data_IF_435596090969
#
_entry.id   IF_435596090969
#
_cell.length_a   1.000
_cell.length_b   1.000
_cell.length_c   1.000
_cell.angle_alpha   90.00
_cell.angle_beta   90.00
_cell.angle_gamma   90.00
#
_symmetry.space_group_name_H-M   'P 1'
#
loop_
_entity.id
_entity.type
_entity.pdbx_description
1 polymer ?
#
# COMPACT_ATOMS: atom_id res chain seq x y z
N UNK A 1 18.71 3.63 -37.75
CA UNK A 1 18.76 4.86 -37.33
C UNK A 1 18.50 5.58 -38.51
N UNK A 2 17.98 6.91 -38.87
CA UNK A 2 17.48 7.61 -40.24
C UNK A 2 19.44 7.42 -41.05
N UNK A 3 20.04 7.52 -40.70
CA UNK A 3 21.08 8.24 -41.06
C UNK A 3 22.34 7.00 -40.89
N UNK A 4 21.76 5.80 -40.73
CA UNK A 4 22.44 4.43 -40.85
C UNK A 4 22.19 3.60 -40.33
N UNK A 5 21.67 3.05 -41.66
CA UNK A 5 20.36 1.56 -41.29
C UNK A 5 21.08 0.35 -40.53
N UNK A 6 22.26 -0.23 -40.27
CA UNK A 6 23.19 -1.06 -39.77
C UNK A 6 23.13 -0.44 -38.24
N UNK A 7 22.32 0.13 -37.64
CA UNK A 7 22.44 0.60 -36.28
C UNK A 7 21.08 0.97 -35.79
N UNK A 8 20.43 0.42 -34.41
CA UNK A 8 19.20 0.76 -34.01
C UNK A 8 19.46 1.46 -33.04
N UNK A 9 18.22 2.58 -32.28
CA UNK A 9 18.34 2.80 -31.27
C UNK A 9 17.77 2.09 -30.04
N UNK A 10 18.53 2.01 -29.21
CA UNK A 10 18.08 1.00 -27.75
C UNK A 10 16.75 2.05 -27.23
N UNK A 11 15.88 1.18 -27.18
CA UNK A 11 13.83 1.66 -27.08
C UNK A 11 13.87 2.76 -25.63
N UNK A 12 14.82 2.41 -24.49
CA UNK A 12 14.90 3.06 -23.54
C UNK A 12 15.67 4.42 -23.37
N UNK A 13 16.65 4.65 -24.57
CA UNK A 13 17.02 5.94 -24.93
C UNK A 13 16.02 6.79 -25.52
N UNK A 14 14.91 6.76 -26.07
CA UNK A 14 13.75 6.99 -26.55
C UNK A 14 13.07 7.19 -25.58
N UNK A 15 12.32 6.25 -24.74
CA UNK A 15 11.20 6.35 -24.07
C UNK A 15 11.60 7.25 -22.56
N UNK A 16 12.78 7.44 -22.18
CA UNK A 16 13.34 8.02 -21.12
C UNK A 16 13.24 9.63 -21.56
N UNK A 17 13.53 10.13 -22.62
CA UNK A 17 13.25 11.57 -23.31
C UNK A 17 11.92 11.99 -22.69
N UNK A 18 11.00 11.07 -22.89
CA UNK A 18 9.30 11.61 -22.82
C UNK A 18 9.30 12.24 -21.48
N UNK A 19 10.24 11.91 -20.12
CA UNK A 19 10.10 12.47 -19.10
C UNK A 19 10.49 14.15 -19.37
N UNK A 20 10.92 14.67 -20.18
CA UNK A 20 11.46 16.36 -20.39
C UNK A 20 10.58 16.48 -21.22
N UNK A 21 10.43 15.54 -22.66
CA UNK A 21 9.80 16.20 -23.96
C UNK A 21 8.22 16.68 -23.53
N UNK A 22 7.74 15.96 -22.89
CA UNK A 22 6.49 16.27 -22.48
C UNK A 22 6.29 17.62 -21.67
N UNK A 23 7.32 18.40 -20.92
CA UNK A 23 7.57 19.37 -20.41
C UNK A 23 7.98 20.85 -21.46
N UNK A 24 8.11 19.66 -22.71
CA UNK A 24 8.29 20.95 -23.90
C UNK A 24 9.74 21.48 -23.84
N UNK A 25 10.84 20.80 -23.24
CA UNK A 25 12.03 21.17 -23.04
C UNK A 25 12.83 21.72 -24.25
N UNK A 26 13.52 22.56 -24.31
CA UNK A 26 14.33 23.19 -25.58
C UNK A 26 12.86 24.33 -26.12
N UNK A 27 11.58 24.18 -26.05
CA UNK A 27 10.73 24.95 -26.82
C UNK A 27 10.50 26.25 -25.80
N UNK A 28 11.05 26.85 -25.18
CA UNK A 28 10.53 28.00 -24.41
C UNK A 28 9.89 27.96 -23.50
N UNK A 29 9.59 26.53 -22.80
CA UNK A 29 8.19 26.48 -22.30
C UNK A 29 8.56 26.65 -20.53
N UNK A 30 8.00 27.48 -19.67
CA UNK A 30 7.92 27.84 -18.26
C UNK A 30 7.71 26.16 -17.61
N UNK A 31 6.84 25.43 -18.06
CA UNK A 31 6.70 23.79 -17.48
C UNK A 31 7.99 23.33 -16.83
N UNK A 32 9.11 23.23 -17.97
CA UNK A 32 10.47 22.81 -17.19
C UNK A 32 10.64 23.24 -15.45
N UNK A 33 10.98 24.74 -15.83
CA UNK A 33 11.11 25.31 -14.58
C UNK A 33 10.13 25.10 -13.39
N UNK A 34 8.86 24.86 -13.90
CA UNK A 34 8.05 24.53 -12.91
C UNK A 34 7.81 22.99 -12.74
N UNK A 35 8.22 22.49 -13.05
CA UNK A 35 8.26 21.31 -13.10
C UNK A 35 9.04 19.97 -12.61
N UNK A 36 10.34 20.52 -13.04
CA UNK A 36 11.68 19.77 -12.89
C UNK A 36 12.51 20.90 -12.21
N UNK A 37 13.43 19.83 -11.30
CA UNK A 37 13.12 18.50 -11.14
C UNK A 37 12.08 17.39 -10.76
N UNK A 38 11.75 16.11 -11.41
CA UNK A 38 10.56 15.60 -10.43
C UNK A 38 10.88 15.50 -9.43
N UNK A 39 9.97 15.44 -8.45
CA UNK A 39 9.61 15.25 -6.81
C UNK A 39 10.16 14.32 -6.80
N UNK A 40 9.46 12.99 -7.44
CA UNK A 40 9.53 11.64 -7.61
C UNK A 40 9.17 11.26 -8.94
N UNK A 41 9.81 10.06 -9.42
CA UNK A 41 9.65 9.12 -10.67
C UNK A 41 9.38 7.50 -9.81
N UNK A 42 8.01 7.48 -9.56
CA UNK A 42 7.33 6.62 -8.72
C UNK A 42 7.14 5.00 -10.50
N UNK A 43 7.86 4.35 -10.36
CA UNK A 43 8.47 3.06 -11.15
C UNK A 43 8.10 1.99 -10.54
N UNK A 44 7.88 0.97 -11.75
CA UNK A 44 8.17 -0.65 -11.07
C UNK A 44 9.45 -1.00 -10.98
N UNK A 45 9.43 -2.00 -9.94
CA UNK A 45 11.16 -2.44 -9.69
C UNK A 45 12.06 -2.94 -10.72
N UNK A 46 11.35 -3.60 -12.19
CA UNK A 46 11.67 -4.24 -13.26
C UNK A 46 12.30 -3.59 -14.28
N UNK A 47 12.34 -1.40 -13.71
CA UNK A 47 12.78 -0.81 -14.70
C UNK A 47 13.11 0.03 -13.56
N UNK A 48 13.74 0.09 -12.72
CA UNK A 48 14.58 0.32 -11.81
C UNK A 48 15.83 1.05 -12.16
N UNK A 49 16.56 0.07 -12.91
CA UNK A 49 18.06 -0.03 -13.41
C UNK A 49 17.83 1.02 -14.63
N UNK A 50 17.23 1.06 -15.43
CA UNK A 50 16.82 2.17 -16.64
C UNK A 50 16.94 3.33 -15.91
N UNK A 51 15.84 3.81 -14.92
CA UNK A 51 15.83 4.76 -14.52
C UNK A 51 16.76 5.39 -13.70
N UNK A 52 17.78 4.43 -12.79
CA UNK A 52 18.68 4.98 -11.91
C UNK A 52 19.89 5.23 -11.84
N UNK A 53 20.16 4.41 -13.04
CA UNK A 53 21.36 4.28 -14.14
C UNK A 53 21.41 5.19 -15.50
N UNK A 54 20.66 4.85 -16.48
CA UNK A 54 20.37 5.35 -18.33
C UNK A 54 20.13 6.51 -17.92
N UNK A 55 18.59 6.55 -16.91
CA UNK A 55 18.19 8.33 -16.98
C UNK A 55 18.95 8.90 -16.12
N UNK A 56 19.38 8.69 -14.98
CA UNK A 56 20.17 9.85 -14.67
C UNK A 56 21.52 9.96 -15.20
N UNK A 57 22.01 8.98 -15.81
CA UNK A 57 23.15 9.57 -16.92
C UNK A 57 22.75 10.20 -18.29
N UNK A 58 21.60 10.28 -18.79
CA UNK A 58 20.89 11.17 -19.80
C UNK A 58 20.88 12.26 -18.80
N UNK A 59 20.34 12.59 -17.69
CA UNK A 59 20.37 13.80 -17.53
C UNK A 59 21.66 14.51 -17.27
N UNK A 60 22.78 14.09 -16.61
CA UNK A 60 23.74 14.50 -16.23
C UNK A 60 24.66 14.58 -17.67
N UNK A 61 24.51 14.22 -18.92
CA UNK A 61 25.03 14.48 -19.97
C UNK A 61 24.28 15.79 -20.60
N UNK A 62 23.11 15.90 -20.21
CA UNK A 62 22.27 16.90 -20.77
C UNK A 62 22.54 18.63 -19.68
N UNK A 63 23.05 18.28 -18.59
CA UNK A 63 23.08 19.24 -17.68
C UNK A 63 22.45 19.61 -17.03
N UNK A 64 20.96 18.42 -16.90
CA UNK A 64 19.84 18.66 -16.29
C UNK A 64 20.05 18.17 -14.70
N UNK A 65 18.94 18.74 -13.58
CA UNK A 65 19.23 18.14 -12.50
C UNK A 65 18.49 17.01 -12.38
N UNK A 66 19.14 16.03 -11.42
CA UNK A 66 18.46 14.61 -11.16
C UNK A 66 17.13 14.80 -10.66
N UNK A 67 15.97 13.98 -10.81
CA UNK A 67 15.05 13.48 -9.98
C UNK A 67 15.32 13.62 -8.59
N UNK A 68 13.95 14.54 -7.12
CA UNK A 68 14.98 14.02 -5.87
C UNK A 68 14.85 12.50 -5.36
N UNK A 69 13.73 12.13 -5.80
CA UNK A 69 13.62 10.46 -5.80
C UNK A 69 13.50 9.80 -6.83
N UNK A 70 13.82 8.16 -6.63
CA UNK A 70 13.99 7.15 -7.70
C UNK A 70 13.28 6.38 -6.81
N UNK A 71 11.69 5.83 -7.04
CA UNK A 71 11.17 5.44 -5.82
C UNK A 71 10.37 3.95 -6.82
N UNK A 72 10.92 2.42 -6.75
CA UNK A 72 10.95 1.18 -7.47
C UNK A 72 9.62 0.25 -6.51
N UNK A 73 8.34 0.81 -6.80
CA UNK A 73 7.40 -0.30 -6.32
C UNK A 73 7.92 -1.59 -6.47
N UNK A 74 6.80 -2.58 -5.73
CA UNK A 74 6.88 -3.90 -5.88
C UNK A 74 5.97 -4.40 -7.04
N UNK A 75 5.89 -5.70 -7.24
CA UNK A 75 4.52 -6.64 -7.82
C UNK A 75 3.58 -7.03 -7.14
N UNK A 76 2.29 -6.64 -8.03
CA UNK A 76 1.07 -7.82 -7.68
C UNK A 76 0.57 -9.38 -8.28
N UNK A 77 1.21 -10.47 -7.36
CA UNK A 77 1.07 -11.55 -7.96
C UNK A 77 -0.59 -12.19 -7.14
N UNK A 78 -1.15 -13.17 -8.03
CA UNK A 78 -1.84 -13.81 -7.55
C UNK A 78 -1.76 -15.01 -7.42
N UNK A 79 -2.25 -15.77 -6.34
CA UNK A 79 -1.12 -16.97 -5.56
C UNK A 79 0.07 -17.45 -5.59
N UNK A 80 0.74 -16.48 -5.40
CA UNK A 80 2.36 -16.22 -5.68
C UNK A 80 2.56 -16.25 -6.67
N UNK A 81 2.22 -16.15 -7.77
CA UNK A 81 2.52 -16.40 -9.39
C UNK A 81 2.44 -15.37 -9.45
N UNK A 82 3.46 -14.59 -10.73
CA UNK A 82 3.23 -13.32 -11.79
C UNK A 82 1.96 -13.57 -12.71
N UNK A 83 0.89 -11.82 -12.40
CA UNK A 83 0.00 -12.20 -13.29
C UNK A 83 0.31 -12.08 -14.87
N UNK A 84 0.02 -13.01 -15.54
CA UNK A 84 -0.32 -13.09 -17.16
C UNK A 84 -1.07 -13.10 -17.68
N UNK A 85 -0.95 -13.17 -19.12
CA UNK A 85 -2.33 -12.92 -19.48
C UNK A 85 -2.55 -14.60 -20.16
N UNK A 86 -1.33 -15.39 -20.62
CA UNK A 86 -1.08 -16.27 -21.29
C UNK A 86 -1.30 -17.61 -19.84
N UNK A 87 -1.52 -16.92 -18.71
CA UNK A 87 -2.04 -17.86 -17.24
C UNK A 87 -3.23 -17.46 -17.29
N UNK A 88 -4.00 -16.50 -17.62
CA UNK A 88 -5.64 -16.00 -17.17
C UNK A 88 -5.73 -15.30 -15.69
N UNK A 89 -4.28 -15.85 -14.99
CA UNK A 89 -4.63 -14.97 -13.67
C UNK A 89 -3.90 -13.28 -13.61
N UNK A 90 -4.72 -12.81 -14.37
CA UNK A 90 -4.76 -11.50 -14.46
C UNK A 90 -5.79 -11.19 -14.11
N UNK A 91 -5.65 -9.84 -12.76
CA UNK A 91 -6.93 -9.04 -12.09
C UNK A 91 -6.81 -7.94 -12.86
N UNK A 92 -8.57 -7.94 -13.43
CA UNK A 92 -8.88 -6.80 -14.06
C UNK A 92 -9.54 -5.48 -12.96
N UNK A 93 -8.53 -4.46 -13.23
CA UNK A 93 -9.31 -3.72 -12.17
C UNK A 93 -10.05 -3.09 -12.52
N UNK A 94 -11.04 -2.64 -13.42
CA UNK A 94 -12.03 -2.22 -13.87
C UNK A 94 -13.12 -3.22 -13.35
N UNK A 95 -13.34 -4.33 -13.14
CA UNK A 95 -14.26 -5.50 -13.04
C UNK A 95 -14.06 -5.31 -11.13
N UNK A 96 -12.67 -5.09 -10.37
CA UNK A 96 -12.78 -4.80 -9.38
C UNK A 96 -13.36 -3.46 -8.44
N UNK A 97 -13.12 -2.64 -9.48
CA UNK A 97 -14.21 -1.44 -9.16
C UNK A 97 -15.43 -1.53 -9.47
N UNK A 98 -16.14 -2.03 -10.86
CA UNK A 98 -17.11 -2.77 -11.05
C UNK A 98 -17.56 -3.16 -9.70
N UNK A 99 -17.38 -4.30 -9.48
CA UNK A 99 -17.92 -4.92 -7.86
C UNK A 99 -18.12 -4.22 -6.70
N UNK A 100 -16.76 -3.51 -6.29
CA UNK A 100 -16.77 -3.22 -5.07
C UNK A 100 -16.73 -1.72 -4.97
N UNK A 101 -16.29 -0.93 -6.03
CA UNK A 101 -15.86 0.43 -5.96
C UNK A 101 -14.85 0.80 -5.76
N UNK A 102 -14.37 2.31 -6.33
CA UNK A 102 -12.93 2.70 -6.64
C UNK A 102 -12.14 2.43 -5.40
N UNK A 103 -12.92 3.00 -4.27
CA UNK A 103 -12.56 4.03 -3.13
C UNK A 103 -12.23 2.42 -2.28
N UNK A 104 -12.94 1.38 -1.94
CA UNK A 104 -12.35 0.17 -1.44
C UNK A 104 -11.16 -0.42 -2.55
N UNK A 105 -11.52 -0.73 -3.17
CA UNK A 105 -10.29 -1.23 -4.09
C UNK A 105 -8.87 -0.24 -4.35
N UNK A 106 -8.93 1.06 -4.01
CA UNK A 106 -7.89 1.85 -3.66
C UNK A 106 -7.32 1.74 -2.60
N UNK A 107 -7.76 1.84 -0.79
CA UNK A 107 -8.10 1.65 -0.01
C UNK A 107 -7.03 0.37 0.03
N UNK A 108 -7.77 -1.36 -0.58
CA UNK A 108 -7.52 -2.17 0.01
C UNK A 108 -5.67 -2.39 -0.83
N UNK A 109 -5.62 -1.77 -1.61
CA UNK A 109 -4.00 -1.73 -2.52
C UNK A 109 -3.42 -0.85 -1.83
N UNK A 110 -3.59 0.54 -1.35
CA UNK A 110 -2.42 1.00 -0.59
C UNK A 110 -2.92 0.30 1.20
N UNK A 111 -3.50 -0.74 1.35
CA UNK A 111 -3.56 -1.10 2.93
C UNK A 111 -2.98 -2.13 2.64
N UNK A 112 -2.85 -3.13 2.46
CA UNK A 112 -2.30 -4.68 2.44
C UNK A 112 -1.00 -4.34 2.27
N UNK A 113 -0.56 -4.07 1.92
CA UNK A 113 0.93 -4.51 1.43
C UNK A 113 1.68 -2.85 1.86
N UNK A 114 2.97 -3.20 2.39
CA UNK A 114 3.48 -2.08 2.32
C UNK A 114 4.53 -1.59 1.21
N UNK A 115 4.37 0.08 0.93
CA UNK A 115 4.56 -0.04 -0.29
C UNK A 115 6.16 0.39 -0.94
N UNK A 116 5.96 -0.45 -1.93
CA UNK A 116 7.65 -1.06 -2.29
C UNK A 116 8.07 -2.26 -1.95
N UNK A 117 7.04 -3.07 -1.54
CA UNK A 117 6.97 -4.69 -1.30
C UNK A 117 6.65 -5.64 -2.08
N UNK A 118 6.94 -6.58 -2.82
CA UNK A 118 5.81 -7.02 -3.33
C UNK A 118 4.46 -7.89 -2.50
N UNK A 119 3.14 -7.67 -3.32
CA UNK A 119 2.09 -8.16 -2.95
C UNK A 119 1.23 -8.94 -3.57
N UNK A 120 0.22 -10.23 -2.67
CA UNK A 120 -0.51 -11.17 -3.76
C UNK A 120 -1.85 -10.86 -2.79
N UNK A 121 -2.41 -10.73 -5.03
CA UNK A 121 -4.21 -10.19 -4.73
C UNK A 121 -4.66 -11.65 -4.09
N UNK A 122 -5.22 -11.32 -3.35
CA UNK A 122 -6.58 -12.54 -3.07
C UNK A 122 -8.15 -11.65 -2.72
N UNK A 123 -9.06 -12.01 -3.61
CA UNK A 123 -10.25 -11.30 -3.54
C UNK A 123 -10.80 -11.14 -2.01
N UNK A 124 -10.58 -12.83 -1.28
CA UNK A 124 -11.00 -12.93 -0.27
C UNK A 124 -10.01 -12.19 0.67
N UNK A 125 -8.67 -11.89 0.89
CA UNK A 125 -8.34 -10.88 1.61
C UNK A 125 -9.06 -9.23 1.15
N UNK A 126 -9.23 -8.92 -0.05
CA UNK A 126 -10.19 -7.47 -0.35
C UNK A 126 -11.37 -7.72 0.37
N UNK A 127 -11.89 -8.59 0.33
CA UNK A 127 -13.60 -8.59 1.09
C UNK A 127 -13.25 -8.89 2.49
N UNK A 128 -12.40 -9.31 2.83
CA UNK A 128 -12.03 -9.17 4.37
C UNK A 128 -11.81 -7.68 4.75
N UNK A 129 -10.59 -7.57 4.05
CA UNK A 129 -10.34 -6.28 4.81
C UNK A 129 -11.83 -4.82 4.09
N UNK A 130 -12.52 -5.29 3.22
CA UNK A 130 -13.38 -4.39 3.14
C UNK A 130 -14.15 -4.48 4.27
N UNK A 131 -14.86 -5.56 4.78
CA UNK A 131 -15.76 -5.80 5.79
C UNK A 131 -15.10 -5.14 7.26
N UNK A 132 -13.91 -5.66 7.47
CA UNK A 132 -13.05 -5.22 8.76
C UNK A 132 -12.78 -3.79 8.65
N UNK A 133 -12.43 -3.72 7.62
CA UNK A 133 -11.97 -1.70 8.03
C UNK A 133 -12.78 -1.05 8.22
N UNK A 134 -13.82 -0.79 6.81
CA UNK A 134 -14.74 0.11 5.85
C UNK A 134 -15.80 -0.27 6.36
N UNK A 135 -16.56 -1.40 6.54
CA UNK A 135 -17.72 -1.92 6.93
C UNK A 135 -18.17 -1.91 8.49
N UNK A 136 -17.36 -2.56 9.11
CA UNK A 136 -17.55 -2.71 10.67
C UNK A 136 -16.45 -1.49 10.93
N UNK A 137 -15.73 -0.77 10.67
CA UNK A 137 -14.54 0.14 11.48
C UNK A 137 -14.88 1.53 10.92
N UNK A 138 -14.97 2.03 10.16
CA UNK A 138 -15.61 3.94 9.62
C UNK A 138 -16.31 4.31 9.16
N UNK A 139 -17.27 3.03 8.43
CA UNK A 139 -19.19 3.04 8.00
C UNK A 139 -19.62 2.81 9.11
N UNK A 140 -19.03 1.72 10.17
CA UNK A 140 -20.00 2.50 10.95
C UNK A 140 -19.92 2.61 11.92
N UNK A 141 -19.01 3.42 12.84
CA UNK A 141 -18.45 4.68 13.28
C UNK A 141 -19.65 5.78 12.71
N UNK A 142 -19.50 6.31 11.30
CA UNK A 142 -20.23 6.87 10.77
C UNK A 142 -22.23 6.81 11.00
N UNK A 143 -22.04 5.57 11.08
CA UNK A 143 -24.04 5.21 11.05
C UNK A 143 -24.00 5.33 12.52
N UNK A 144 -23.60 4.76 13.65
CA UNK A 144 -24.10 4.84 14.64
C UNK A 144 -24.14 6.09 15.70
N UNK A 145 -22.94 7.25 14.73
CA UNK A 145 -22.95 8.21 15.24
C UNK A 145 -23.48 9.20 14.82
N UNK A 146 -24.28 9.04 13.67
CA UNK A 146 -25.41 9.52 13.14
C UNK A 146 -26.73 9.53 13.26
N UNK A 147 -26.95 7.83 14.03
CA UNK A 147 -27.92 7.79 14.71
C UNK A 147 -28.28 8.13 16.11
N UNK A 148 -27.00 8.12 16.52
CA UNK A 148 -27.51 9.04 17.71
C UNK A 148 -27.82 10.40 17.53
N UNK A 149 -26.80 11.17 17.30
CA UNK A 149 -27.04 12.32 16.85
C UNK A 149 -28.71 12.45 16.85
N UNK A 150 -29.12 11.64 15.21
CA UNK A 150 -31.07 12.04 15.00
C UNK A 150 -31.75 11.37 16.62
N UNK A 151 -31.08 10.31 17.04
CA UNK A 151 -32.22 10.51 18.03
C UNK A 151 -31.63 11.00 19.26
N UNK A 152 -30.91 11.51 19.76
CA UNK A 152 -30.68 12.56 21.36
C UNK A 152 -30.22 13.85 20.83
N UNK A 153 -29.86 14.60 19.70
CA UNK A 153 -29.69 15.83 19.64
C UNK A 153 -30.69 16.28 18.75
N UNK A 154 -31.90 15.84 18.25
CA UNK A 154 -32.40 16.32 17.36
C UNK A 154 -31.86 16.54 15.76
N UNK A 155 -31.07 15.75 14.85
CA UNK A 155 -30.53 15.93 13.93
C UNK A 155 -29.09 17.11 13.92
N UNK A 156 -28.95 17.44 14.95
CA UNK A 156 -27.89 18.62 14.97
C UNK A 156 -26.99 17.72 16.10
N UNK A 157 -25.33 18.43 15.50
CA UNK A 157 -24.16 18.41 16.12
C UNK A 157 -23.88 18.99 17.31
N UNK A 158 -24.13 18.23 18.49
CA UNK A 158 -24.41 19.20 19.97
C UNK A 158 -23.15 19.99 19.98
N UNK A 159 -23.23 21.12 20.79
CA UNK A 159 -21.71 21.69 21.26
C UNK A 159 -21.32 21.05 23.04
N UNK A 160 -19.94 20.59 22.82
CA UNK A 160 -19.75 19.75 24.08
C UNK A 160 -19.78 20.41 25.08
N UNK A 161 -19.98 19.54 26.60
CA UNK A 161 -20.16 19.95 27.62
C UNK A 161 -18.96 19.14 28.48
N UNK A 162 -18.86 19.25 29.61
CA UNK A 162 -18.26 18.61 31.17
C UNK A 162 -17.91 17.15 30.13
N UNK A 163 -16.81 16.02 29.99
CA UNK A 163 -16.20 15.22 29.76
C UNK A 163 -16.59 13.91 30.53
N UNK A 164 -17.16 12.81 29.57
CA UNK A 164 -17.82 11.96 30.19
C UNK A 164 -17.16 10.56 30.22
N UNK A 165 -15.77 10.40 29.86
CA UNK A 165 -14.67 9.89 29.75
C UNK A 165 -13.53 10.37 29.52
N UNK A 166 -12.91 11.26 30.75
CA UNK A 166 -12.00 12.15 30.71
C UNK A 166 -10.22 11.48 30.02
N UNK A 167 -9.87 10.66 30.31
CA UNK A 167 -8.72 9.55 30.01
C UNK A 167 -8.87 9.02 28.37
N UNK A 168 -10.33 8.90 28.10
CA UNK A 168 -10.10 8.29 26.84
C UNK A 168 -10.55 9.68 25.89
N UNK A 169 -11.06 10.70 26.10
CA UNK A 169 -10.92 11.82 25.49
C UNK A 169 -9.80 12.54 25.23
N UNK A 170 -8.75 12.47 26.43
CA UNK A 170 -7.83 13.23 25.88
C UNK A 170 -6.75 11.81 25.20
N UNK A 171 -6.88 10.85 25.34
CA UNK A 171 -6.44 10.08 24.03
C UNK A 171 -6.72 10.21 22.95
N UNK A 172 -7.88 10.29 22.97
CA UNK A 172 -8.64 10.68 21.19
C UNK A 172 -7.86 12.23 21.09
N UNK A 173 -8.26 12.85 21.43
CA UNK A 173 -7.50 14.20 21.54
C UNK A 173 -6.24 14.50 21.01
N UNK A 174 -5.76 13.66 21.54
CA UNK A 174 -3.98 13.51 21.57
C UNK A 174 -3.81 12.82 20.08
N UNK A 175 -4.53 11.93 19.97
CA UNK A 175 -4.20 11.23 18.64
C UNK A 175 -4.48 11.60 17.52
N UNK A 176 -5.73 12.29 17.71
CA UNK A 176 -6.41 13.84 16.43
C UNK A 176 -5.03 14.51 16.44
N UNK A 177 -4.96 15.18 17.22
CA UNK A 177 -3.78 16.46 17.31
C UNK A 177 -2.79 16.10 16.42
N UNK A 178 -2.08 14.97 16.75
CA UNK A 178 -0.71 14.45 16.25
C UNK A 178 -0.90 13.75 14.74
N UNK A 179 -2.42 13.72 14.17
CA UNK A 179 -2.40 13.03 12.46
C UNK A 179 -1.84 13.62 11.57
N UNK A 180 -2.46 15.13 11.82
CA UNK A 180 -1.85 15.41 10.44
C UNK A 180 -0.02 15.56 10.22
N UNK A 181 0.54 15.90 11.06
CA UNK A 181 2.05 15.62 10.98
C UNK A 181 2.68 14.46 10.59
N UNK A 182 1.72 13.14 10.94
CA UNK A 182 1.78 11.78 10.81
C UNK A 182 1.52 11.73 9.75
N UNK A 183 0.35 11.60 9.13
CA UNK A 183 0.23 11.79 7.81
C UNK A 183 1.19 12.47 6.86
N UNK A 184 1.34 13.61 7.08
CA UNK A 184 2.15 14.52 5.94
C UNK A 184 3.46 13.83 6.26
N UNK A 185 4.28 13.29 7.25
CA UNK A 185 5.41 12.64 7.22
C UNK A 185 5.20 11.21 6.49
N UNK A 186 4.09 10.47 6.52
CA UNK A 186 4.10 9.25 5.74
C UNK A 186 4.17 9.59 4.27
N UNK A 187 3.12 10.67 4.19
CA UNK A 187 3.12 10.85 2.72
C UNK A 187 3.97 10.76 1.80
N UNK A 188 5.26 12.22 2.65
CA UNK A 188 6.65 12.22 2.02
C UNK A 188 7.84 11.23 2.13
N UNK A 189 7.11 10.05 2.95
CA UNK A 189 7.82 8.84 3.18
C UNK A 189 7.38 7.64 2.39
N UNK A 190 6.60 8.04 1.71
CA UNK A 190 5.56 7.14 0.62
C UNK A 190 4.96 5.69 1.54
N UNK A 191 4.91 5.99 2.62
CA UNK A 191 4.23 4.61 4.10
C UNK A 191 2.96 4.76 4.26
N UNK A 192 2.33 4.93 3.04
CA UNK A 192 0.55 4.94 2.55
C UNK A 192 0.05 3.82 3.64
N UNK A 193 1.01 2.81 3.69
CA UNK A 193 -0.12 1.46 4.56
C UNK A 193 0.00 2.04 6.08
N UNK A 194 1.22 2.56 6.67
CA UNK A 194 0.88 3.13 7.98
C UNK A 194 0.58 4.45 8.23
N UNK A 195 -0.14 5.04 7.32
CA UNK A 195 -0.84 6.98 7.45
C UNK A 195 -2.39 5.82 7.52
N UNK A 196 -3.06 4.77 6.70
CA UNK A 196 -4.17 4.24 6.88
C UNK A 196 -4.22 3.22 8.49
N UNK A 197 -3.40 2.94 8.59
CA UNK A 197 -2.85 2.54 10.17
C UNK A 197 -3.43 3.20 10.89
N UNK A 198 -2.50 4.42 11.30
CA UNK A 198 -2.70 5.37 11.84
C UNK A 198 -4.48 5.78 11.84
N UNK A 199 -4.99 5.99 10.82
CA UNK A 199 -6.26 6.91 10.29
C UNK A 199 -7.40 5.37 11.46
N UNK A 200 -7.18 4.15 10.86
CA UNK A 200 -7.84 3.28 11.35
C UNK A 200 -7.87 3.17 13.47
N UNK A 201 -6.09 3.48 13.59
CA UNK A 201 -6.09 3.17 15.28
C UNK A 201 -7.07 4.66 15.76
N UNK A 202 -6.98 5.57 15.09
CA UNK A 202 -8.24 6.92 15.55
C UNK A 202 -9.63 6.52 15.43
N UNK A 203 -9.97 5.60 14.48
CA UNK A 203 -11.51 4.91 14.31
C UNK A 203 -11.80 3.94 15.41
N UNK A 204 -10.81 2.92 15.83
CA UNK A 204 -10.99 2.42 16.87
C UNK A 204 -11.03 2.79 18.13
N UNK A 205 -10.56 3.81 18.17
CA UNK A 205 -10.41 4.52 19.56
C UNK A 205 -11.56 5.34 19.57
N UNK A 206 -12.40 6.06 18.71
CA UNK A 206 -13.59 6.36 18.75
C UNK A 206 -14.73 5.36 18.94
N UNK A 207 -14.93 4.05 18.23
CA UNK A 207 -15.54 3.42 18.77
C UNK A 207 -15.13 2.88 20.50
N UNK A 208 -14.29 2.29 20.87
CA UNK A 208 -14.12 2.12 21.72
C UNK A 208 -14.36 3.20 22.98
N UNK A 209 -14.51 4.50 22.65
CA UNK A 209 -15.40 5.70 23.48
C UNK A 209 -16.90 5.28 23.58
N UNK A 210 -17.23 5.26 22.26
CA UNK A 210 -18.58 5.13 21.83
C UNK A 210 -19.31 3.89 23.21
N UNK A 211 -18.61 3.09 22.90
CA UNK A 211 -19.03 1.69 23.78
C UNK A 211 -18.93 1.36 25.20
N UNK A 212 -17.51 2.80 25.70
CA UNK A 212 -17.65 2.66 27.12
C UNK A 212 -18.69 3.97 27.55
N UNK A 213 -18.80 4.92 26.62
CA UNK A 213 -19.44 6.07 27.35
C UNK A 213 -21.21 5.51 27.15
N UNK A 214 -21.13 4.89 26.10
CA UNK A 214 -22.75 4.12 26.37
C UNK A 214 -23.51 4.98 26.28
N UNK A 215 -24.18 5.91 25.28
CA UNK A 215 -24.29 7.26 25.00
C UNK A 215 -26.20 7.08 24.97
N UNK A 216 -26.68 5.72 24.74
CA UNK A 216 -27.81 5.25 24.93
C UNK A 216 -27.93 4.88 26.49
N UNK A 217 -27.45 4.81 27.88
CA UNK A 217 -27.46 5.04 28.84
C UNK A 217 -27.43 6.17 29.40
N UNK A 218 -26.29 7.20 28.93
CA UNK A 218 -26.35 8.79 29.41
C UNK A 218 -27.90 9.09 28.80
N UNK A 219 -28.20 8.84 27.79
CA UNK A 219 -29.70 9.76 27.33
C UNK A 219 -30.58 9.09 28.06
N UNK A 220 -30.81 7.76 29.25
CA UNK A 220 -31.83 7.36 29.81
C UNK A 220 -32.20 8.60 31.35
N UNK A 221 -30.86 9.37 31.70
CA UNK A 221 -30.71 10.22 32.78
C UNK A 221 -30.59 11.67 32.22
N UNK A 222 -31.44 12.68 32.69
CA UNK A 222 -31.30 14.02 31.96
C UNK A 222 -30.19 14.63 32.60
N UNK A 223 -29.49 14.52 33.82
CA UNK A 223 -28.55 15.23 34.65
C UNK A 223 -27.04 14.66 33.75
N UNK A 224 -27.26 13.88 33.10
CA UNK A 224 -26.29 13.74 32.18
C UNK A 224 -26.20 13.38 30.70
N UNK A 225 -27.35 14.33 30.95
CA UNK A 225 -27.58 14.81 29.35
C UNK A 225 -26.05 15.75 28.62
N UNK A 226 -25.16 16.70 29.45
CA UNK A 226 -24.24 17.57 29.10
C UNK A 226 -23.51 16.70 28.53
N UNK A 227 -23.14 15.23 29.27
CA UNK A 227 -22.03 14.55 29.20
C UNK A 227 -22.40 13.56 27.78
N UNK A 228 -23.84 13.49 27.61
CA UNK A 228 -24.07 12.52 26.44
C UNK A 228 -23.57 13.60 24.79
N UNK A 229 -23.81 15.07 24.94
CA UNK A 229 -23.56 16.20 24.30
C UNK A 229 -21.78 16.09 23.77
N UNK A 230 -21.00 15.80 24.87
CA UNK A 230 -19.79 15.88 25.19
C UNK A 230 -19.68 14.66 24.18
N UNK A 231 -20.08 12.96 24.31
CA UNK A 231 -19.71 11.78 23.30
C UNK A 231 -19.78 12.37 21.60
N UNK A 232 -21.20 12.87 21.74
CA UNK A 232 -21.64 12.77 20.19
C UNK A 232 -21.13 14.03 19.75
N UNK A 233 -20.35 15.33 20.14
CA UNK A 233 -19.67 16.18 19.84
C UNK A 233 -17.95 15.13 19.62
N UNK A 234 -17.24 14.93 20.48
CA UNK A 234 -16.07 13.97 20.39
C UNK A 234 -16.30 12.99 18.96
N UNK A 235 -17.38 12.26 18.98
CA UNK A 235 -17.48 11.06 17.70
C UNK A 235 -17.52 12.22 16.48
N UNK A 236 -18.38 13.25 16.13
CA UNK A 236 -18.55 14.12 15.39
C UNK A 236 -17.16 14.63 14.69
N UNK A 237 -16.35 15.00 15.81
CA UNK A 237 -15.09 15.91 15.61
C UNK A 237 -13.90 14.43 15.42
N UNK A 238 -13.84 13.63 15.32
CA UNK A 238 -13.23 12.52 15.37
C UNK A 238 -13.68 12.06 13.52
N UNK A 239 -14.92 11.45 13.38
CA UNK A 239 -15.35 11.53 11.84
C UNK A 239 -14.98 12.84 10.73
N UNK A 240 -15.21 13.80 11.38
CA UNK A 240 -14.41 15.19 10.23
C UNK A 240 -12.85 14.87 9.81
N UNK A 241 -12.65 14.79 10.85
CA UNK A 241 -10.82 14.50 11.23
C UNK A 241 -10.25 13.57 10.48
N UNK A 242 -11.18 12.21 10.52
CA UNK A 242 -10.93 11.19 9.96
C UNK A 242 -11.51 11.33 8.25
N UNK A 243 -12.64 12.03 8.22
CA UNK A 243 -12.89 11.62 6.44
C UNK A 243 -11.70 12.79 5.70
N UNK A 244 -11.24 14.19 6.00
CA UNK A 244 -10.33 14.83 5.55
C UNK A 244 -8.94 13.70 5.79
N UNK A 245 -8.59 13.35 6.35
CA UNK A 245 -7.14 11.92 6.40
C UNK A 245 -7.47 11.04 5.51
N UNK A 246 -8.72 10.72 4.54
CA UNK A 246 -8.91 9.49 4.07
C UNK A 246 -9.37 10.10 2.60
N UNK A 247 -8.94 11.36 2.66
CA UNK A 247 -9.40 12.08 1.14
C UNK A 247 -8.49 11.78 -0.24
N UNK A 248 -7.23 11.63 -0.09
CA UNK A 248 -6.46 11.16 -0.64
C UNK A 248 -6.63 9.62 -0.78
N UNK A 249 -6.94 9.10 -0.44
CA UNK A 249 -7.18 7.63 -0.30
C UNK A 249 -8.34 7.31 -1.44
N UNK A 250 -9.14 8.15 -0.69
CA UNK A 250 -11.07 7.61 -0.94
C UNK A 250 -11.70 8.58 -0.99
N UNK A 251 -11.10 9.30 -2.22
CA UNK A 251 -12.33 10.59 -2.61
C UNK A 251 -14.12 10.73 -2.51
N UNK A 252 -14.29 9.60 -3.22
CA UNK A 252 -15.87 9.30 -3.10
C UNK A 252 -16.24 9.53 -1.90
N UNK A 253 -15.60 8.20 -0.93
CA UNK A 253 -16.83 8.03 0.22
C UNK A 253 -15.98 9.39 1.40
N UNK A 254 -15.17 9.98 0.53
CA UNK A 254 -15.22 11.32 1.89
C UNK A 254 -15.82 11.96 1.79
N UNK A 255 -16.14 12.52 0.26
CA UNK A 255 -17.62 13.51 0.18
C UNK A 255 -19.12 13.15 0.35
N UNK A 256 -19.33 12.12 0.86
CA UNK A 256 -20.24 11.33 1.23
C UNK A 256 -20.15 10.94 2.91
N UNK A 257 -19.50 10.94 3.61
CA UNK A 257 -19.02 11.00 4.47
C UNK A 257 -18.93 12.85 5.43
N UNK A 258 -18.55 13.35 4.46
CA UNK A 258 -18.48 14.87 4.72
C UNK A 258 -20.19 15.42 4.67
N UNK A 259 -20.32 15.45 3.50
CA UNK A 259 -22.18 15.59 3.36
C UNK A 259 -23.32 15.06 4.34
N UNK A 260 -23.15 13.82 5.44
CA UNK A 260 -23.77 12.88 5.92
C UNK A 260 -23.70 13.59 7.31
N UNK A 261 -22.29 14.02 7.52
CA UNK A 261 -21.82 14.83 8.81
C UNK A 261 -22.41 16.69 8.51
N UNK A 262 -22.84 16.78 7.41
CA UNK A 262 -23.49 17.86 7.19
C UNK A 262 -22.40 19.45 7.11
N UNK A 263 -21.15 18.32 6.30
CA UNK A 263 -20.29 19.51 6.09
C UNK A 263 -20.36 19.72 4.64
N UNK A 264 -19.45 20.92 3.82
CA UNK A 264 -19.64 20.81 2.51
C UNK A 264 -18.52 21.71 2.51
N UNK A 265 -17.18 20.52 2.00
CA UNK A 265 -16.00 20.75 1.41
C UNK A 265 -16.20 20.90 -0.04
N UNK A 266 -15.59 21.60 -0.74
CA UNK A 266 -15.02 22.12 -2.04
C UNK A 266 -13.90 21.21 -2.43
N UNK A 267 -14.11 20.01 -2.75
CA UNK A 267 -12.59 19.20 -2.82
C UNK A 267 -11.64 19.35 -4.16
N UNK A 268 -12.10 20.19 -4.73
CA UNK A 268 -11.72 20.99 -6.00
C UNK A 268 -10.53 22.30 -5.76
N UNK A 269 -10.96 22.34 -4.35
CA UNK A 269 -9.82 23.53 -3.79
C UNK A 269 -8.99 23.37 -2.74
N UNK A 270 -8.20 23.71 -2.56
CA UNK A 270 -7.55 23.04 -0.84
C UNK A 270 -8.69 23.14 0.09
N UNK A 271 -8.13 22.13 0.84
CA UNK A 271 -9.22 22.03 2.23
C UNK A 271 -8.59 22.87 3.34
N UNK A 272 -9.31 23.71 3.94
CA UNK A 272 -8.96 25.02 4.74
C UNK A 272 -8.21 24.11 6.21
N UNK A 273 -7.34 24.55 6.59
CA UNK A 273 -6.45 24.06 7.37
C UNK A 273 -7.13 23.77 8.97
N UNK A 274 -8.28 24.53 9.12
CA UNK A 274 -8.74 24.33 10.11
C UNK A 274 -9.58 22.77 10.39
N UNK A 275 -10.03 22.44 9.17
CA UNK A 275 -10.76 21.16 8.88
C UNK A 275 -9.54 19.63 9.22
N UNK A 276 -8.38 20.06 9.61
CA UNK A 276 -7.01 19.07 10.10
C UNK A 276 -7.02 19.44 11.47
N UNK A 277 -7.65 20.36 12.43
CA UNK A 277 -6.95 21.01 13.52
C UNK A 277 -8.35 20.37 14.46
N UNK A 278 -8.41 19.00 15.30
CA UNK A 278 -8.99 18.80 16.27
C UNK A 278 -9.57 19.74 17.19
N UNK A 279 -9.20 20.96 17.24
CA UNK A 279 -9.73 22.37 18.08
C UNK A 279 -11.27 23.09 17.47
N UNK A 280 -10.57 22.46 16.34
CA UNK A 280 -11.69 23.35 15.53
C UNK A 280 -13.20 23.05 15.76
N UNK A 281 -13.84 24.20 15.77
CA UNK A 281 -16.22 23.57 16.41
C UNK A 281 -16.32 22.81 15.66
N UNK A 282 -16.89 21.87 15.94
CA UNK A 282 -18.13 21.02 15.01
C UNK A 282 -19.43 21.32 15.64
N UNK A 283 -20.56 22.24 15.73
CA UNK A 283 -21.32 22.46 16.05
C UNK A 283 -22.67 22.89 15.35
N UNK A 284 -24.15 22.91 15.32
CA UNK A 284 -25.18 23.21 15.19
C UNK A 284 -24.86 22.59 13.53
N UNK A 285 -24.35 21.76 13.37
CA UNK A 285 -24.40 21.56 11.87
C UNK A 285 -25.25 20.46 11.71
N UNK A 286 -26.65 20.52 10.56
CA UNK A 286 -27.54 19.51 10.13
C UNK A 286 -27.14 18.37 9.58
N UNK A 287 -27.01 17.20 10.30
CA UNK A 287 -26.74 15.85 9.61
C UNK A 287 -27.93 15.49 8.58
N UNK A 288 -27.04 14.87 7.72
CA UNK A 288 -27.95 14.04 6.65
C UNK A 288 -27.43 12.58 6.13
N UNK A 289 -28.30 11.62 7.10
CA UNK A 289 -28.24 10.52 7.15
C UNK A 289 -28.58 9.84 5.98
N UNK A 290 -27.58 9.03 5.30
CA UNK A 290 -27.72 8.36 3.51
C UNK A 290 -27.61 6.76 4.30
N UNK A 291 -27.30 6.40 3.08
CA UNK A 291 -27.12 5.09 2.74
C UNK A 291 -25.37 4.73 3.35
N UNK A 292 -25.61 3.49 3.88
CA UNK A 292 -24.19 3.08 4.77
C UNK A 292 -22.89 3.26 3.47
N UNK A 293 -21.80 3.96 3.98
CA UNK A 293 -21.04 3.89 3.01
C UNK A 293 -20.31 2.39 2.35
N UNK A 294 -20.21 1.84 2.96
CA UNK A 294 -19.49 0.83 2.74
C UNK A 294 -20.83 -0.86 3.05
N UNK A 295 -21.56 -1.32 2.30
CA UNK A 295 -22.70 -2.11 2.50
C UNK A 295 -21.63 -3.22 2.83
N UNK A 296 -22.06 -4.48 3.87
CA UNK A 296 -21.45 -5.69 4.01
C UNK A 296 -21.42 -6.40 3.05
N UNK A 297 -20.20 -7.31 2.29
CA UNK A 297 -20.32 -8.16 1.60
C UNK A 297 -20.21 -9.36 1.57
N UNK A 298 -20.86 -10.11 1.61
CA UNK A 298 -21.08 -11.69 1.79
C UNK A 298 -20.11 -12.59 0.96
N UNK A 299 -19.24 -13.31 1.53
CA UNK A 299 -18.41 -14.17 0.91
C UNK A 299 -19.52 -15.05 0.87
N UNK A 300 -19.74 -15.00 -0.63
CA UNK A 300 -20.31 -16.37 -1.01
C UNK A 300 -19.51 -18.21 -1.28
N UNK A 301 -19.74 -18.82 -0.20
CA UNK A 301 -19.48 -20.47 0.43
C UNK A 301 -18.68 -20.62 -1.07
N UNK A 302 -19.07 -20.77 -2.33
CA UNK A 302 -18.94 -21.15 -3.33
C UNK A 302 -17.65 -21.10 -4.21
N UNK A 303 -16.62 -20.16 -3.57
CA UNK A 303 -15.40 -20.13 -3.47
C UNK A 303 -14.44 -21.38 -2.60
N UNK A 304 -14.86 -21.91 -1.87
CA UNK A 304 -14.16 -23.06 -0.95
C UNK A 304 -14.13 -24.11 -1.43
N UNK A 305 -15.10 -24.14 -2.85
CA UNK A 305 -14.67 -25.84 -3.43
C UNK A 305 -14.38 -25.95 -4.80
N UNK A 306 -13.68 -24.72 -5.31
CA UNK A 306 -12.97 -24.72 -6.47
C UNK A 306 -11.53 -25.39 -6.02
N UNK A 307 -10.95 -24.93 -5.01
CA UNK A 307 -9.52 -25.15 -4.66
C UNK A 307 -9.28 -26.56 -4.04
N UNK A 308 -10.78 -27.38 -3.64
CA UNK A 308 -10.82 -28.67 -3.02
C UNK A 308 -10.90 -29.64 -4.55
N UNK A 309 -11.38 -29.18 -5.32
CA UNK A 309 -11.92 -30.32 -5.77
C UNK A 309 -10.93 -30.15 -7.22
N UNK A 310 -10.05 -29.37 -7.35
CA UNK A 310 -9.01 -29.52 -8.39
C UNK A 310 -7.74 -29.98 -7.85
N UNK A 311 -7.59 -30.24 -6.21
CA UNK A 311 -6.32 -30.94 -6.08
C UNK A 311 -6.64 -32.21 -5.73
N UNK A 312 -8.22 -32.40 -5.59
CA UNK A 312 -8.25 -34.26 -5.64
C UNK A 312 -8.49 -34.89 -7.02
N UNK A 313 -8.34 -33.98 -8.16
CA UNK A 313 -8.14 -34.51 -9.17
C UNK A 313 -6.98 -35.24 -10.22
N UNK A 314 -6.27 -33.80 -9.45
CA UNK A 314 -4.95 -34.26 -10.20
C UNK A 314 -4.44 -35.35 -9.00
N UNK A 315 -4.94 -35.46 -7.92
CA UNK A 315 -3.96 -36.83 -7.25
C UNK A 315 -4.83 -38.12 -7.61
N UNK A 316 -5.89 -38.20 -8.83
CA UNK A 316 -6.30 -39.83 -9.32
C UNK A 316 -5.82 -39.80 -10.32
N UNK A 317 -5.40 -39.65 -11.32
CA UNK A 317 -4.51 -39.63 -12.62
C UNK A 317 -3.33 -40.21 -12.51
N UNK A 318 -2.60 -40.19 -11.29
CA UNK A 318 -1.00 -40.65 -10.87
C UNK A 318 -1.06 -41.81 -10.08
N UNK A 319 -2.42 -42.13 -9.88
CA UNK A 319 -2.46 -44.02 -9.39
C UNK A 319 -2.93 -45.40 -10.40
N UNK A 320 -2.36 -45.00 -11.65
CA UNK A 320 -2.54 -46.16 -12.54
C UNK A 320 -1.26 -46.47 -13.20
N UNK A 321 -0.23 -47.46 -12.60
CA UNK A 321 0.81 -48.01 -13.49
C UNK A 321 1.36 -49.16 -12.34
N UNK A 322 1.52 -50.35 -11.90
CA UNK A 322 2.60 -50.75 -11.68
C UNK A 322 2.76 -51.19 -10.28
N UNK A 323 2.17 -52.05 -9.69
CA UNK A 323 2.52 -52.71 -8.18
C UNK A 323 3.17 -53.60 -8.44
N UNK A 324 4.64 -54.11 -7.90
CA UNK A 324 4.14 -55.66 -6.65
C UNK A 324 5.31 -55.14 -5.87
N UNK A 325 4.94 -56.08 -4.88
CA UNK A 325 5.24 -55.94 -3.09
C UNK A 325 6.76 -56.60 -2.92
N UNK A 326 7.31 -55.71 -1.77
CA UNK A 326 8.14 -56.16 -1.23
C UNK A 326 8.07 -55.79 0.70
N UNK A 327 8.05 -57.26 1.42
CA UNK A 327 8.09 -57.20 2.63
C UNK A 327 8.37 -56.02 3.75
N UNK A 328 7.66 -56.46 5.13
CA UNK A 328 7.79 -55.99 5.90
C UNK A 328 9.46 -56.28 6.97
N UNK A 329 9.78 -55.32 7.49
CA UNK A 329 10.45 -55.77 8.73
C UNK A 329 10.33 -54.15 9.33
N UNK A 330 10.02 -54.03 10.81
CA UNK A 330 10.45 -52.83 11.80
C UNK A 330 11.98 -53.01 12.54
N UNK A 331 12.34 -51.57 12.61
CA UNK A 331 13.40 -51.59 13.64
C UNK A 331 13.61 -50.44 14.73
N UNK A 332 13.88 -51.04 15.82
CA UNK A 332 13.14 -50.44 16.86
C UNK A 332 13.64 -49.03 17.43
N UNK A 333 13.77 -48.18 18.05
CA UNK A 333 14.38 -46.87 18.92
C UNK A 333 15.11 -46.72 19.69
N UNK A 334 16.39 -46.49 19.95
CA UNK A 334 17.46 -46.23 20.76
C UNK A 334 17.48 -44.90 21.21
N UNK A 335 17.75 -44.92 22.89
CA UNK A 335 17.29 -44.03 23.69
C UNK A 335 18.10 -42.92 23.76
N UNK A 336 17.52 -41.84 24.62
CA UNK A 336 18.04 -40.65 25.06
C UNK A 336 18.70 -40.95 26.76
N UNK A 337 20.21 -39.88 26.64
CA UNK A 337 20.70 -39.98 27.72
C UNK A 337 20.04 -39.35 28.66
N UNK A 338 20.52 -39.44 30.33
CA UNK A 338 19.60 -38.83 31.24
C UNK A 338 20.49 -37.91 31.88
N UNK A 339 19.76 -36.62 32.50
CA UNK A 339 20.13 -36.15 33.55
C UNK A 339 21.09 -36.00 34.14
N UNK A 340 22.09 -34.84 34.29
CA UNK A 340 23.43 -34.66 35.72
C UNK A 340 23.01 -33.06 36.33
N UNK A 341 22.48 -33.26 37.11
CA UNK A 341 22.54 -32.38 38.74
C UNK A 341 23.18 -31.04 38.89
N UNK A 342 22.12 -30.37 39.72
CA UNK A 342 22.57 -28.52 40.39
C UNK A 342 23.59 -29.07 41.26
N UNK A 343 24.65 -28.04 41.90
CA UNK A 343 24.24 -26.99 42.62
C UNK A 343 25.02 -25.41 42.44
N UNK A 344 25.23 -24.88 43.62
CA UNK A 344 23.82 -23.88 44.08
C UNK A 344 23.89 -22.57 43.91
N UNK A 345 23.25 -21.62 44.15
CA UNK A 345 22.68 -20.07 44.17
C UNK A 345 24.24 -19.44 44.54
N UNK A 346 23.81 -18.38 43.72
CA UNK A 346 24.34 -17.06 43.78
C UNK A 346 23.85 -15.87 43.10
N UNK A 347 23.70 -14.73 44.65
CA UNK A 347 23.23 -13.71 44.09
C UNK A 347 22.97 -12.60 43.10
N UNK A 348 21.93 -12.31 42.66
CA UNK A 348 21.01 -11.19 41.39
C UNK A 348 21.98 -10.43 41.06
N UNK A 349 22.73 -10.28 40.08
CA UNK A 349 23.43 -9.39 38.87
C UNK A 349 22.57 -8.52 38.31
N UNK A 350 22.40 -7.58 38.15
CA UNK A 350 21.02 -6.69 37.34
C UNK A 350 21.27 -6.72 35.58
N UNK A 351 19.64 -6.96 35.09
CA UNK A 351 19.93 -7.20 33.92
C UNK A 351 20.56 -6.09 32.47
N UNK A 352 22.44 -6.69 32.08
CA UNK A 352 22.73 -5.87 31.06
C UNK A 352 21.38 -6.20 29.82
N UNK A 353 21.33 -5.45 29.32
CA UNK A 353 20.46 -5.44 27.63
C UNK A 353 21.64 -6.38 26.68
N UNK A 354 20.51 -7.19 26.11
CA UNK A 354 20.73 -8.02 24.91
C UNK A 354 21.73 -6.79 23.90
N UNK A 355 22.77 -7.58 23.54
CA UNK A 355 23.75 -6.84 22.02
C UNK A 355 22.74 -7.08 20.98
N UNK A 356 22.75 -5.62 20.11
CA UNK A 356 21.72 -5.94 18.66
C UNK A 356 22.98 -6.99 18.45
N UNK A 357 22.39 -7.95 17.70
CA UNK A 357 22.71 -8.67 16.36
C UNK A 357 23.43 -7.63 15.28
N UNK A 358 24.59 -7.97 14.52
CA UNK A 358 25.36 -7.35 13.92
C UNK A 358 24.56 -6.95 12.20
N UNK A 359 24.30 -5.84 11.87
CA UNK A 359 23.54 -5.18 11.17
C UNK A 359 23.83 -5.60 9.45
N UNK A 360 23.40 -6.44 8.81
CA UNK A 360 23.50 -6.65 7.24
C UNK A 360 24.79 -6.05 6.67
N UNK A 361 25.79 -6.00 6.25
CA UNK A 361 26.44 -5.71 6.25
C UNK A 361 26.24 -4.48 4.70
N UNK A 362 26.05 -3.43 4.40
CA UNK A 362 25.88 -2.24 3.56
C UNK A 362 26.43 -2.91 1.96
N UNK A 363 25.85 -3.26 0.95
CA UNK A 363 26.27 -3.60 0.00
C UNK A 363 27.62 -2.45 -1.01
N UNK A 364 28.49 -3.38 -1.34
CA UNK A 364 30.01 -2.73 -1.61
C UNK A 364 29.27 -1.06 -2.45
N UNK A 365 29.48 -0.26 -1.78
CA UNK A 365 29.83 0.71 -2.94
C UNK A 365 30.42 1.05 -3.78
N UNK A 366 29.83 1.30 -5.31
CA UNK A 366 31.13 1.77 -6.34
C UNK A 366 31.58 3.14 -6.30
N UNK A 367 32.91 3.18 -6.00
CA UNK A 367 33.23 4.39 -5.84
C UNK A 367 33.13 5.52 -7.37
N UNK A 368 32.55 6.78 -7.74
CA UNK A 368 32.84 7.40 -8.42
C UNK A 368 34.15 7.42 -9.48
N UNK A 369 35.12 6.82 -9.11
CA UNK A 369 36.48 6.53 -9.84
C UNK A 369 36.23 5.35 -10.95
N UNK A 370 35.28 4.02 -10.54
CA UNK A 370 34.50 3.02 -10.91
C UNK A 370 33.55 3.32 -11.35
N UNK A 371 32.70 4.63 -11.16
CA UNK A 371 31.95 4.75 -11.98
C UNK A 371 31.81 5.24 -13.49
N UNK A 372 33.43 6.18 -13.01
CA UNK A 372 33.70 6.71 -14.63
C UNK A 372 34.08 6.05 -15.69
N UNK A 373 34.69 4.54 -15.40
CA UNK A 373 35.26 3.75 -15.81
C UNK A 373 34.36 3.27 -17.38
N UNK A 374 32.99 3.32 -16.75
CA UNK A 374 32.05 2.86 -17.09
C UNK A 374 31.81 3.56 -18.83
N UNK A 375 32.22 2.50 -19.63
CA UNK A 375 32.27 2.96 -21.48
C UNK A 375 31.03 2.46 -21.70
N UNK A 376 29.77 3.23 -22.49
CA UNK A 376 28.94 2.90 -23.70
C UNK A 376 29.61 2.75 -24.80
N UNK A 377 29.14 2.03 -25.46
CA UNK A 377 29.71 1.72 -26.70
C UNK A 377 28.17 1.53 -27.65
N UNK A 378 28.14 1.81 -28.38
CA UNK A 378 27.40 1.38 -30.03
C UNK A 378 27.80 0.13 -30.50
N UNK A 379 27.18 -0.79 -30.89
CA UNK A 379 27.80 -2.09 -31.31
C UNK A 379 27.04 -2.45 -32.65
N UNK A 380 27.49 -2.72 -33.63
CA UNK A 380 26.91 -3.38 -34.94
C UNK A 380 26.78 -4.85 -34.58
N UNK A 381 25.02 -5.31 -34.68
CA UNK A 381 24.75 -6.55 -34.80
C UNK A 381 25.06 -7.41 -35.85
N UNK A 382 26.15 -8.58 -35.80
CA UNK A 382 26.36 -9.36 -37.41
C UNK A 382 25.70 -10.44 -37.48
N UNK A 383 25.00 -11.40 -36.36
CA UNK A 383 24.39 -12.43 -36.41
C UNK A 383 23.11 -12.19 -35.13
N UNK A 384 22.05 -12.77 -35.29
CA UNK A 384 21.43 -13.25 -34.30
C UNK A 384 20.78 -14.71 -34.56
N UNK A 385 20.49 -15.33 -33.58
CA UNK A 385 20.38 -16.60 -33.67
C UNK A 385 19.58 -16.70 -32.17
N UNK A 386 18.77 -17.78 -32.64
CA UNK A 386 17.78 -18.09 -31.38
C UNK A 386 18.51 -19.29 -30.34
N UNK A 387 18.50 -18.78 -29.38
CA UNK A 387 18.79 -19.92 -28.13
C UNK A 387 18.13 -21.17 -28.04
N UNK A 388 18.79 -22.38 -28.58
CA UNK A 388 18.08 -23.55 -28.48
C UNK A 388 17.07 -23.70 -27.25
N UNK A 389 16.04 -24.07 -27.19
CA UNK A 389 15.44 -24.40 -25.91
C UNK A 389 14.25 -23.20 -25.42
N UNK A 390 15.06 -21.82 -26.27
CA UNK A 390 14.14 -21.07 -25.31
C UNK A 390 13.69 -20.53 -26.24
N UNK A 391 12.47 -19.98 -26.42
CA UNK A 391 10.94 -18.85 -27.32
C UNK A 391 11.61 -17.44 -27.25
N UNK A 392 12.00 -16.78 -26.11
CA UNK A 392 12.41 -15.63 -25.72
C UNK A 392 14.27 -15.11 -25.63
N UNK A 393 14.97 -16.14 -25.77
CA UNK A 393 16.26 -15.55 -25.63
C UNK A 393 16.81 -15.75 -27.56
N UNK A 394 17.33 -14.91 -27.49
CA UNK A 394 18.66 -14.11 -28.73
C UNK A 394 20.00 -14.55 -28.22
N UNK A 395 20.90 -15.02 -29.12
CA UNK A 395 22.19 -15.17 -29.02
C UNK A 395 22.39 -14.34 -29.99
N UNK A 396 22.91 -12.80 -30.22
CA UNK A 396 23.67 -12.18 -30.44
C UNK A 396 25.45 -11.97 -30.59
N UNK A 397 25.90 -12.08 -31.87
CA UNK A 397 27.01 -11.78 -32.41
C UNK A 397 27.48 -10.10 -32.89
N UNK A 398 27.66 -9.55 -31.49
CA UNK A 398 27.78 -8.23 -32.03
C UNK A 398 29.40 -7.40 -32.04
N UNK A 399 29.41 -6.59 -33.08
CA UNK A 399 30.99 -5.69 -32.62
C UNK A 399 31.04 -4.32 -32.51
N UNK A 400 31.97 -4.22 -31.85
CA UNK A 400 31.89 -3.11 -31.14
C UNK A 400 33.25 -1.95 -31.87
N UNK A 401 33.34 -2.09 -32.81
CA UNK A 401 34.42 -1.44 -33.57
C UNK A 401 35.81 -1.66 -33.69
N UNK A 402 36.28 -2.84 -32.51
CA UNK A 402 37.48 -3.10 -32.18
C UNK A 402 37.85 -4.75 -32.16
N UNK A 403 36.61 -5.01 -31.76
CA UNK A 403 36.26 -6.45 -31.26
C UNK A 403 34.70 -6.90 -31.23
N UNK A 404 34.57 -8.25 -31.54
CA UNK A 404 33.37 -9.20 -31.83
C UNK A 404 33.04 -9.86 -30.25
N UNK A 405 31.73 -9.15 -30.12
CA UNK A 405 31.39 -9.74 -28.54
C UNK A 405 30.21 -10.83 -28.97
N UNK A 406 29.93 -11.79 -28.22
CA UNK A 406 28.68 -12.29 -27.57
C UNK A 406 28.00 -12.08 -26.78
N UNK A 407 26.67 -11.29 -26.61
CA UNK A 407 25.70 -11.69 -26.00
C UNK A 407 24.39 -12.22 -26.39
N UNK A 408 23.83 -12.62 -25.16
CA UNK A 408 22.39 -13.21 -24.75
C UNK A 408 21.85 -12.10 -24.11
N UNK A 409 20.36 -12.13 -24.57
CA UNK A 409 19.39 -11.09 -24.24
C UNK A 409 18.09 -11.66 -24.87
N UNK A 410 16.70 -11.34 -23.92
CA UNK A 410 15.86 -11.53 -24.94
C UNK A 410 14.85 -10.67 -26.08
N UNK A 411 14.26 -11.38 -27.22
CA UNK A 411 13.60 -10.59 -27.91
C UNK A 411 12.62 -9.87 -27.22
N UNK A 412 12.39 -8.58 -27.45
CA UNK A 412 11.28 -8.39 -27.34
C UNK A 412 10.75 -7.78 -29.18
N UNK A 413 9.73 -9.04 -29.21
CA UNK A 413 9.06 -8.46 -30.35
C UNK A 413 7.31 -7.93 -29.92
#
# INVERSE_FOLDING_TARGET
MPFDHDYVTYVWFDALVNYISALEYKLSAPSVDRYWPASVHLVGKDILTTHAVYWSTMLMALNLPLPETIFAHGWWTVDGEKMSKSRGNVVDPNKMVETYGIDAFRYFLLREVPFGQDGDFSQTAMVTTINSDLANGIGNLLSRTLTMIERFADGKIPASGPPALPELEEKIAKAAAQLPATLERGFSALTFRDNLQTIGELASLCDEYIDKAAPWKLAKNPDEAPKLKTVLNTAARALRLLAVSLYPFMPQTTEQLTRQLGYHFDFSKAIPASAYQWDSPVTDLAIAKGAPLFPRIEIAADTKSATAKDATKAQKDSSKKGAQPVSDTPVPPQPVPAAATTPPAATPATPTAPAAAPAPAAPPQISIDDFMKIQLKTAKVISAERVPKSEKLLKLQVWLGTEQRQKIGRAHV
#
